data_IF_025120036168
#
_entry.id   IF_025120036168
#
_cell.length_a   1.000
_cell.length_b   1.000
_cell.length_c   1.000
_cell.angle_alpha   90.00
_cell.angle_beta   90.00
_cell.angle_gamma   90.00
#
_symmetry.space_group_name_H-M   'P 1'
#
loop_
_entity.id
_entity.type
_entity.pdbx_description
1 polymer ?
#
# COMPACT_ATOMS: atom_id res chain seq x y z
N UNK A 1 9.60 -9.24 -32.63
CA UNK A 1 11.28 -9.31 -31.53
C UNK A 1 10.02 -9.19 -29.97
N UNK A 2 9.48 -10.51 -29.24
CA UNK A 2 8.46 -10.08 -27.93
C UNK A 2 9.05 -11.13 -27.40
N UNK A 3 9.79 -11.82 -27.35
CA UNK A 3 10.40 -12.67 -26.60
C UNK A 3 11.31 -12.58 -25.20
N UNK A 4 11.96 -11.38 -25.20
CA UNK A 4 13.11 -10.60 -23.69
C UNK A 4 13.09 -9.85 -22.97
N UNK A 5 11.41 -9.11 -23.31
CA UNK A 5 10.79 -8.78 -21.98
C UNK A 5 10.19 -9.08 -21.04
N UNK A 6 9.78 -10.35 -21.46
CA UNK A 6 9.20 -11.00 -20.09
C UNK A 6 9.58 -12.17 -19.61
N UNK A 7 11.33 -12.02 -19.22
CA UNK A 7 11.96 -12.67 -18.68
C UNK A 7 12.36 -11.95 -17.11
N UNK A 8 13.02 -10.78 -17.68
CA UNK A 8 13.18 -9.70 -16.64
C UNK A 8 12.03 -9.44 -15.52
N UNK A 9 10.86 -8.80 -16.68
CA UNK A 9 9.50 -8.75 -15.09
C UNK A 9 9.34 -9.88 -15.03
N UNK A 10 9.49 -11.76 -15.41
CA UNK A 10 8.96 -12.46 -14.45
C UNK A 10 9.68 -12.90 -13.07
N UNK A 11 11.13 -12.66 -13.28
CA UNK A 11 12.35 -12.78 -12.21
C UNK A 11 11.81 -11.56 -11.38
N UNK A 12 11.36 -9.89 -11.81
CA UNK A 12 11.33 -9.21 -10.92
C UNK A 12 10.16 -9.23 -10.33
N UNK A 13 8.94 -10.27 -10.66
CA UNK A 13 7.82 -10.47 -10.19
C UNK A 13 7.90 -11.56 -9.11
N UNK A 14 8.80 -12.50 -9.62
CA UNK A 14 9.12 -13.79 -8.75
C UNK A 14 9.78 -13.26 -7.13
N UNK A 15 10.52 -12.71 -7.22
CA UNK A 15 11.49 -11.25 -6.44
C UNK A 15 10.41 -10.41 -5.64
N UNK A 16 9.80 -10.68 -6.41
CA UNK A 16 8.67 -9.07 -5.36
C UNK A 16 7.66 -9.92 -4.98
N UNK A 17 6.91 -11.55 -5.37
CA UNK A 17 6.26 -12.27 -4.79
C UNK A 17 7.07 -12.58 -3.39
N UNK A 18 8.20 -12.94 -3.62
CA UNK A 18 8.99 -13.83 -2.31
C UNK A 18 9.44 -12.72 -1.36
N UNK A 19 8.91 -11.55 -1.50
CA UNK A 19 9.40 -10.90 -0.11
C UNK A 19 8.63 -11.00 1.21
N UNK A 20 9.26 -11.50 2.16
CA UNK A 20 8.51 -11.68 3.80
C UNK A 20 7.57 -10.75 3.95
N UNK A 21 7.46 -9.95 3.79
CA UNK A 21 6.00 -9.21 3.94
C UNK A 21 4.66 -9.84 3.24
N UNK A 22 4.68 -10.07 2.25
CA UNK A 22 3.59 -10.86 1.26
C UNK A 22 3.38 -12.46 2.24
N UNK A 23 4.86 -13.26 2.46
CA UNK A 23 4.47 -14.33 3.04
C UNK A 23 3.96 -14.02 4.15
N UNK A 24 3.96 -13.46 4.68
CA UNK A 24 3.40 -13.09 6.39
C UNK A 24 1.83 -12.40 5.98
N UNK A 25 1.24 -12.35 4.87
CA UNK A 25 -0.20 -12.46 4.80
C UNK A 25 -0.62 -13.54 4.32
N UNK A 26 0.08 -14.09 3.19
CA UNK A 26 -0.15 -15.63 3.44
C UNK A 26 0.41 -16.56 2.40
N UNK A 27 -0.13 -17.77 1.83
CA UNK A 27 0.85 -18.13 0.44
C UNK A 27 0.71 -17.52 -0.50
N UNK A 28 1.96 -17.33 -1.66
CA UNK A 28 2.02 -16.56 -3.21
C UNK A 28 0.79 -17.46 -3.62
N UNK A 29 0.28 -18.48 -3.71
CA UNK A 29 -0.53 -18.75 -4.25
C UNK A 29 -1.96 -18.53 -4.08
N UNK A 30 -2.59 -17.68 -3.37
CA UNK A 30 -3.67 -16.67 -2.39
C UNK A 30 -3.60 -15.70 -3.68
N UNK A 31 -2.60 -14.89 -4.31
CA UNK A 31 -2.83 -13.50 -4.86
C UNK A 31 -2.50 -13.84 -6.53
N UNK A 32 -3.36 -13.90 -7.49
CA UNK A 32 -3.12 -13.37 -8.92
C UNK A 32 -2.41 -12.04 -9.32
N UNK A 33 -1.24 -12.38 -9.01
CA UNK A 33 0.08 -11.91 -9.34
C UNK A 33 0.03 -11.32 -10.57
N UNK A 34 -0.49 -11.84 -11.80
CA UNK A 34 -0.79 -11.21 -12.96
C UNK A 34 -1.40 -10.05 -12.98
N UNK A 35 -2.55 -10.14 -12.40
CA UNK A 35 -3.64 -9.22 -12.09
C UNK A 35 -2.98 -8.08 -11.24
N UNK A 36 -2.48 -8.39 -10.11
CA UNK A 36 -1.75 -7.12 -9.41
C UNK A 36 -0.43 -6.61 -10.14
N UNK A 37 0.29 -7.02 -11.28
CA UNK A 37 0.86 -6.37 -11.60
C UNK A 37 0.36 -5.69 -12.97
N UNK A 38 -0.86 -6.24 -13.68
CA UNK A 38 -1.81 -5.44 -14.64
C UNK A 38 -1.78 -4.28 -13.73
N UNK A 39 -2.20 -4.17 -12.44
CA UNK A 39 -3.34 -2.95 -12.19
C UNK A 39 -2.30 -1.95 -11.53
N UNK A 40 -0.83 -2.42 -11.41
CA UNK A 40 0.25 -1.49 -11.07
C UNK A 40 0.72 -0.82 -12.59
N UNK A 41 0.73 -1.59 -13.55
CA UNK A 41 1.03 -1.18 -14.96
C UNK A 41 0.29 0.11 -14.98
N UNK A 42 -1.52 -0.13 -14.90
CA UNK A 42 -2.35 0.91 -15.32
C UNK A 42 -2.02 2.23 -14.75
N UNK A 43 -0.92 2.30 -13.38
CA UNK A 43 -1.13 3.57 -12.91
C UNK A 43 -0.57 4.71 -14.19
N UNK A 44 -1.33 5.51 -14.53
CA UNK A 44 -0.69 6.90 -15.01
C UNK A 44 -0.69 7.94 -14.04
N UNK A 45 0.93 8.07 -13.84
CA UNK A 45 1.29 8.65 -13.01
C UNK A 45 2.85 8.72 -13.17
N UNK A 46 3.95 8.46 -13.42
CA UNK A 46 4.61 8.87 -13.51
C UNK A 46 5.55 9.52 -14.80
N UNK A 47 5.00 9.27 -15.63
CA UNK A 47 5.63 10.68 -16.78
C UNK A 47 5.08 11.67 -17.00
N UNK A 48 4.36 12.18 -16.07
CA UNK A 48 3.99 13.61 -16.30
C UNK A 48 4.22 14.35 -14.70
N UNK A 49 5.20 15.05 -14.50
CA UNK A 49 5.65 15.80 -13.35
C UNK A 49 4.79 16.85 -13.22
N UNK A 50 3.45 16.73 -14.20
CA UNK A 50 2.42 18.09 -13.68
C UNK A 50 1.26 18.14 -13.76
N UNK A 51 0.74 16.78 -13.62
CA UNK A 51 -0.63 16.59 -12.88
C UNK A 51 -0.90 15.49 -12.09
N UNK A 52 0.05 14.72 -11.18
CA UNK A 52 -0.27 14.10 -10.85
C UNK A 52 -0.50 14.02 -9.05
N UNK A 53 -1.55 13.47 -8.34
CA UNK A 53 -1.10 13.33 -6.51
C UNK A 53 -0.31 13.00 -6.30
N UNK A 54 0.93 13.33 -6.31
CA UNK A 54 2.15 12.50 -5.71
C UNK A 54 2.31 11.53 -4.54
N UNK A 55 1.27 12.19 -3.85
CA UNK A 55 1.12 11.90 -2.62
C UNK A 55 -0.03 10.30 -2.26
N UNK A 56 -0.71 10.45 -3.23
CA UNK A 56 -1.95 9.10 -3.54
C UNK A 56 -1.23 8.21 -3.83
N UNK A 57 0.10 8.30 -5.00
CA UNK A 57 0.82 7.63 -5.12
C UNK A 57 1.42 6.57 -4.38
N UNK A 58 2.52 7.64 -3.40
CA UNK A 58 2.98 7.25 -2.23
C UNK A 58 2.50 6.54 -1.05
N UNK A 59 0.91 6.92 -0.99
CA UNK A 59 0.05 6.14 -0.17
C UNK A 59 -0.37 4.64 -1.13
N UNK A 60 -0.40 4.24 -1.81
CA UNK A 60 -0.92 3.21 -2.72
C UNK A 60 0.43 2.11 -2.60
N UNK A 61 1.13 2.46 -2.73
CA UNK A 61 3.01 1.61 -3.36
C UNK A 61 3.05 1.74 -1.19
N UNK A 62 2.79 2.31 -0.14
CA UNK A 62 3.05 2.13 1.21
C UNK A 62 1.95 0.76 1.78
N UNK A 63 0.85 1.58 0.76
CA UNK A 63 -0.65 0.46 1.57
C UNK A 63 0.07 -0.97 0.70
N UNK A 64 0.07 -1.06 -0.31
CA UNK A 64 0.61 -2.08 -0.93
C UNK A 64 1.48 -3.04 -0.11
N UNK A 65 2.36 -2.43 0.42
CA UNK A 65 4.10 -2.77 1.13
C UNK A 65 3.57 -3.28 2.49
N UNK A 66 2.40 -2.71 2.95
CA UNK A 66 2.51 -2.81 3.90
C UNK A 66 3.10 -2.41 5.49
N UNK A 67 3.48 -1.14 4.68
CA UNK A 67 4.73 0.41 5.32
C UNK A 67 4.17 1.72 5.85
N UNK A 68 2.21 1.74 5.64
CA UNK A 68 2.03 3.11 5.45
C UNK A 68 2.32 3.51 7.24
N UNK A 69 2.91 4.26 7.60
CA UNK A 69 2.92 5.31 8.85
C UNK A 69 1.97 4.95 10.13
N UNK A 70 1.64 3.96 10.23
CA UNK A 70 1.21 3.27 11.65
C UNK A 70 1.86 3.48 12.74
N UNK A 71 0.80 3.49 14.53
CA UNK A 71 1.80 3.46 15.51
C UNK A 71 3.04 2.28 15.31
N UNK A 72 2.53 0.97 14.97
CA UNK A 72 2.88 -0.26 15.03
C UNK A 72 4.32 -0.15 13.86
N UNK A 73 3.79 0.85 12.90
CA UNK A 73 5.21 0.96 12.31
C UNK A 73 6.22 1.49 12.81
N UNK A 74 5.77 2.57 13.79
CA UNK A 74 6.45 3.64 14.41
C UNK A 74 7.38 3.30 15.66
N UNK A 75 6.54 2.50 16.27
CA UNK A 75 6.55 1.64 17.75
C UNK A 75 8.07 0.65 17.10
N UNK A 76 8.15 0.22 15.84
CA UNK A 76 9.06 -0.98 15.65
C UNK A 76 10.26 -0.38 14.94
N UNK A 77 10.40 0.87 14.30
CA UNK A 77 11.05 1.45 13.76
C UNK A 77 12.18 2.74 14.93
N UNK A 78 11.38 3.08 15.71
CA UNK A 78 11.70 4.18 16.85
C UNK A 78 11.03 3.45 18.06
N UNK A 79 11.02 2.68 18.59
CA UNK A 79 11.07 2.12 20.00
C UNK A 79 11.82 3.07 21.36
N UNK A 80 12.65 4.06 20.51
CA UNK A 80 13.44 5.01 21.44
C UNK A 80 12.12 6.09 21.66
N UNK A 81 11.19 6.17 20.88
CA UNK A 81 10.35 7.60 21.02
C UNK A 81 8.79 6.98 21.06
N UNK A 82 8.18 5.62 20.33
CA UNK A 82 7.25 5.67 20.52
C UNK A 82 7.31 4.15 21.50
N UNK A 83 5.92 4.24 22.81
CA UNK A 83 6.49 3.15 23.21
C UNK A 83 5.61 2.14 23.23
N UNK A 84 5.72 0.94 23.24
CA UNK A 84 5.08 -0.37 23.15
C UNK A 84 3.66 -0.63 24.02
N UNK A 85 3.51 0.16 24.83
CA UNK A 85 2.51 0.27 25.43
C UNK A 85 1.30 1.26 24.83
N UNK A 86 1.51 2.12 23.84
CA UNK A 86 0.54 3.07 23.37
C UNK A 86 0.11 2.00 22.84
N UNK A 87 -1.39 2.14 22.62
CA UNK A 87 -2.59 1.92 21.67
C UNK A 87 -2.78 2.52 20.99
N UNK A 88 -3.90 2.31 19.88
CA UNK A 88 -4.64 2.87 18.85
C UNK A 88 -4.54 4.70 19.21
N UNK A 89 -4.20 6.06 19.09
CA UNK A 89 -4.68 7.25 19.51
C UNK A 89 -6.05 7.57 19.12
N UNK A 90 -6.79 7.10 18.59
CA UNK A 90 -7.86 6.91 18.04
C UNK A 90 -9.32 6.44 19.16
N UNK A 91 -8.80 5.25 19.53
CA UNK A 91 -10.05 4.22 20.21
C UNK A 91 -9.41 3.95 21.05
N UNK A 92 -7.79 4.14 21.73
CA UNK A 92 -6.90 3.57 22.93
C UNK A 92 -7.50 2.08 23.20
N UNK A 93 -8.00 1.27 21.83
CA UNK A 93 -8.50 -0.20 22.71
C UNK A 93 -7.46 -1.48 21.82
N UNK A 94 -6.51 -0.80 21.01
CA UNK A 94 -6.26 -1.86 19.95
C UNK A 94 -4.57 -1.17 19.52
N UNK A 95 -3.94 -2.14 18.97
CA UNK A 95 -2.38 -1.62 18.81
C UNK A 95 -2.82 -1.00 17.12
N UNK A 96 -2.90 -0.27 16.33
CA UNK A 96 -3.06 0.57 15.31
C UNK A 96 -1.68 0.42 14.56
N UNK A 97 -2.40 -1.47 14.03
CA UNK A 97 -1.99 -1.86 12.73
C UNK A 97 -2.67 -1.35 11.38
N UNK A 98 -2.12 -1.67 10.04
CA UNK A 98 -2.71 -1.76 8.87
C UNK A 98 -4.41 -1.73 9.17
N UNK A 99 -4.48 -3.56 9.70
CA UNK A 99 -6.09 -3.85 9.34
C UNK A 99 -7.08 -2.84 10.60
N UNK A 100 -6.43 -2.41 11.68
CA UNK A 100 -7.03 -1.67 12.49
C UNK A 100 -7.47 -0.02 11.85
N UNK A 101 -6.78 0.49 11.19
CA UNK A 101 -6.82 1.42 10.51
C UNK A 101 -7.70 1.99 10.09
N UNK A 102 -8.17 0.38 9.30
CA UNK A 102 -10.05 0.69 8.87
C UNK A 102 -11.03 0.20 9.30
N UNK A 103 -11.25 -0.40 10.10
CA UNK A 103 -11.90 -1.33 11.44
C UNK A 103 -12.09 -0.37 12.35
N UNK A 104 -11.19 0.95 13.02
CA UNK A 104 -11.00 1.57 13.81
C UNK A 104 -12.26 2.11 13.85
N UNK A 105 -12.73 1.65 15.48
CA UNK A 105 -14.41 2.07 15.77
C UNK A 105 -13.87 3.84 16.06
N UNK A 106 -13.57 4.63 15.38
CA UNK A 106 -13.18 6.22 16.00
C UNK A 106 -14.69 6.39 16.66
N UNK A 107 -14.06 7.50 17.68
CA UNK A 107 -15.13 8.30 18.22
C UNK A 107 -15.97 9.04 18.05
N UNK A 108 -15.36 9.82 17.32
CA UNK A 108 -15.32 11.37 16.89
C UNK A 108 -17.05 11.21 15.90
N UNK A 109 -18.20 11.99 16.25
CA UNK A 109 -19.62 11.51 15.99
C UNK A 109 -19.21 11.59 14.14
N UNK A 110 -18.15 12.49 13.34
CA UNK A 110 -18.63 12.31 11.83
C UNK A 110 -17.05 11.39 10.91
N UNK A 111 -16.85 11.42 11.84
CA UNK A 111 -15.66 10.30 11.05
C UNK A 111 -15.48 9.18 12.00
N UNK A 112 -15.95 8.04 11.14
CA UNK A 112 -15.84 6.59 11.54
C UNK A 112 -15.19 6.16 10.25
N UNK A 113 -13.79 5.40 11.06
CA UNK A 113 -12.94 4.95 9.53
C UNK A 113 -13.53 3.23 9.24
N UNK A 114 -14.41 2.79 10.22
CA UNK A 114 -14.83 1.27 10.30
C UNK A 114 -16.15 1.73 9.32
N UNK A 115 -17.12 2.42 9.47
CA UNK A 115 -18.23 2.75 8.76
C UNK A 115 -17.91 3.28 7.41
N UNK A 116 -16.91 4.03 7.02
CA UNK A 116 -16.55 4.37 5.96
C UNK A 116 -15.88 2.93 5.08
N UNK A 117 -14.89 2.73 5.17
CA UNK A 117 -14.49 1.38 4.93
C UNK A 117 -15.66 0.44 4.17
N UNK A 118 -16.49 0.07 5.59
CA UNK A 118 -17.48 -0.94 5.01
C UNK A 118 -18.33 -0.54 3.73
N UNK A 119 -18.80 1.09 3.76
CA UNK A 119 -19.58 1.76 2.40
C UNK A 119 -18.56 1.99 1.60
N UNK A 120 -16.92 1.90 1.66
CA UNK A 120 -16.53 1.94 0.14
C UNK A 120 -16.13 0.60 -0.80
N UNK A 121 -15.79 -0.42 0.65
CA UNK A 121 -16.11 -1.47 -0.03
C UNK A 121 -17.34 -2.37 -0.63
N UNK A 122 -18.62 -2.14 -0.20
CA UNK A 122 -19.79 -2.48 -0.59
C UNK A 122 -19.98 -1.38 -1.92
N UNK A 123 -19.25 0.00 -1.77
CA UNK A 123 -19.63 0.84 -3.48
C UNK A 123 -18.84 0.40 -4.17
N UNK A 124 -17.23 -0.43 -3.99
CA UNK A 124 -16.81 -0.96 -5.15
C UNK A 124 -17.19 -2.19 -5.77
N UNK A 125 -17.70 -3.31 -4.59
CA UNK A 125 -18.13 -4.58 -4.96
C UNK A 125 -19.29 -4.37 -6.29
N UNK A 126 -20.26 -3.73 -5.75
CA UNK A 126 -21.54 -3.25 -6.58
C UNK A 126 -21.08 -2.34 -7.83
N UNK A 127 -19.99 -1.54 -7.45
CA UNK A 127 -19.56 -1.24 -9.26
C UNK A 127 -18.85 -2.40 -9.91
N UNK A 128 -18.18 -3.12 -9.58
CA UNK A 128 -17.61 -4.31 -9.83
C UNK A 128 -18.91 -4.98 -10.24
N UNK A 129 -20.05 -5.21 -9.69
CA UNK A 129 -20.77 -6.54 -10.06
C UNK A 129 -21.55 -5.92 -11.70
N UNK A 130 -21.90 -4.48 -11.27
CA UNK A 130 -22.59 -3.89 -12.09
C UNK A 130 -21.55 -3.90 -13.34
N UNK A 131 -20.43 -3.30 -13.67
CA UNK A 131 -19.48 -3.58 -14.47
C UNK A 131 -19.78 -4.97 -15.07
N UNK A 132 -19.59 -5.99 -14.27
CA UNK A 132 -19.67 -6.98 -14.96
C UNK A 132 -20.84 -7.44 -15.55
N UNK A 133 -21.83 -7.41 -14.92
CA UNK A 133 -23.15 -6.88 -16.09
C UNK A 133 -23.53 -6.63 -16.97
N UNK A 134 -22.67 -5.52 -16.90
CA UNK A 134 -22.89 -5.01 -17.87
C UNK A 134 -22.25 -5.04 -19.53
N UNK A 135 -21.29 -5.89 -19.25
CA UNK A 135 -20.58 -6.82 -20.19
C UNK A 135 -21.16 -8.37 -20.82
N UNK A 136 -22.29 -9.03 -20.20
CA UNK A 136 -22.46 -10.00 -20.40
C UNK A 136 -23.97 -10.34 -19.48
N UNK A 137 -24.68 -10.33 -19.94
CA UNK A 137 -25.94 -11.12 -19.04
C UNK A 137 -25.75 -11.99 -18.25
N UNK A 138 -25.96 -12.12 -16.95
CA UNK A 138 -25.79 -13.44 -16.41
C UNK A 138 -26.65 -13.64 -15.23
N UNK A 139 -26.90 -14.84 -14.56
CA UNK A 139 -27.73 -14.91 -14.15
C UNK A 139 -27.90 -14.63 -12.34
N UNK A 140 -28.95 -15.07 -12.36
CA UNK A 140 -28.94 -14.77 -10.65
C UNK A 140 -27.81 -15.34 -9.95
N UNK A 141 -27.29 -17.09 -10.03
CA UNK A 141 -25.96 -17.35 -9.75
C UNK A 141 -24.68 -17.37 -9.75
N UNK A 142 -24.18 -16.26 -10.85
CA UNK A 142 -23.28 -15.35 -10.49
C UNK A 142 -23.49 -14.18 -9.65
N UNK A 143 -24.86 -13.65 -9.74
CA UNK A 143 -24.90 -12.65 -8.67
C UNK A 143 -24.87 -13.30 -7.46
N UNK A 144 -25.34 -14.17 -6.92
CA UNK A 144 -24.90 -14.28 -5.53
C UNK A 144 -23.95 -15.65 -4.95
N UNK A 145 -23.40 -15.92 -6.00
CA UNK A 145 -21.88 -16.24 -6.05
C UNK A 145 -20.88 -15.57 -5.64
N UNK A 146 -20.98 -14.05 -6.68
CA UNK A 146 -19.79 -13.22 -6.32
C UNK A 146 -20.30 -12.35 -5.25
N UNK A 147 -21.09 -12.26 -4.85
CA UNK A 147 -21.28 -11.38 -3.51
C UNK A 147 -21.17 -12.42 -2.13
N UNK A 148 -21.05 -13.57 -2.38
CA UNK A 148 -20.76 -14.46 -1.43
C UNK A 148 -19.07 -14.83 -1.24
N UNK A 149 -18.21 -14.03 -2.19
CA UNK A 149 -16.51 -14.01 -2.01
C UNK A 149 -16.21 -13.11 -0.84
N UNK A 150 -15.42 -14.41 -0.22
CA UNK A 150 -14.83 -14.26 1.14
C UNK A 150 -14.24 -12.67 1.05
N UNK A 151 -13.88 -11.92 -0.24
CA UNK A 151 -13.19 -11.06 -0.47
C UNK A 151 -13.73 -9.74 -0.06
N UNK A 152 -15.32 -10.00 0.25
CA UNK A 152 -16.21 -8.97 0.20
C UNK A 152 -16.98 -8.80 1.44
N UNK A 153 -15.97 -9.63 2.46
CA UNK A 153 -16.76 -9.99 3.63
C UNK A 153 -16.37 -8.18 4.43
N UNK A 154 -16.75 -7.51 4.65
CA UNK A 154 -16.84 -6.06 5.29
C UNK A 154 -17.34 -5.79 6.44
N UNK A 155 -18.58 -6.56 7.16
CA UNK A 155 -18.76 -6.49 8.52
C UNK A 155 -17.51 -7.12 9.47
N UNK A 156 -16.71 -8.24 9.37
CA UNK A 156 -15.52 -8.07 10.41
C UNK A 156 -14.80 -8.60 8.91
N UNK A 157 -14.01 -8.03 8.41
CA UNK A 157 -13.05 -8.06 7.25
C UNK A 157 -12.37 -9.19 7.52
N UNK A 158 -12.82 -10.31 6.12
CA UNK A 158 -11.83 -11.34 6.06
C UNK A 158 -10.18 -10.58 5.44
N UNK A 159 -9.58 -11.66 5.73
CA UNK A 159 -8.16 -11.30 5.24
C UNK A 159 -8.40 -10.81 3.19
N UNK A 160 -9.21 -11.73 3.17
CA UNK A 160 -9.06 -11.61 1.47
C UNK A 160 -9.27 -10.08 1.20
N UNK A 161 -10.59 -9.46 2.24
CA UNK A 161 -10.91 -8.12 2.16
C UNK A 161 -9.65 -7.41 2.25
N UNK A 162 -9.00 -7.63 3.38
CA UNK A 162 -7.79 -6.87 3.61
C UNK A 162 -6.71 -7.17 2.47
N UNK A 163 -6.61 -7.55 1.88
CA UNK A 163 -5.69 -8.09 0.38
C UNK A 163 -6.20 -7.26 -0.71
N UNK A 164 -7.50 -7.29 -0.45
CA UNK A 164 -8.27 -6.17 -2.03
C UNK A 164 -7.48 -4.71 -1.33
N UNK A 165 -7.81 -4.51 -0.20
CA UNK A 165 -7.83 -2.77 0.50
C UNK A 165 -6.32 -2.60 0.05
N UNK A 166 -5.30 -3.80 0.84
CA UNK A 166 -3.56 -2.91 -0.11
C UNK A 166 -3.56 -3.30 -2.15
N UNK A 167 -4.59 -3.99 -2.37
CA UNK A 167 -4.48 -3.73 -3.83
C UNK A 167 -3.51 -5.23 -4.49
N UNK A 168 -4.21 -5.99 -3.25
CA UNK A 168 -3.74 -7.49 -3.45
C UNK A 168 -4.72 -8.02 -4.18
N UNK A 169 -4.75 -8.59 -5.74
CA UNK A 169 -6.26 -9.41 -6.15
C UNK A 169 -6.31 -10.59 -5.29
N UNK A 170 -7.49 -11.51 -4.60
CA UNK A 170 -7.35 -12.31 -4.24
C UNK A 170 -7.51 -13.52 -5.87
N UNK A 171 -6.76 -14.69 -5.26
CA UNK A 171 -6.92 -15.36 -6.12
C UNK A 171 -8.60 -16.51 -6.72
N UNK A 172 -9.06 -16.20 -5.50
CA UNK A 172 -10.64 -16.66 -5.88
C UNK A 172 -11.40 -15.64 -6.16
N UNK A 173 -11.08 -14.67 -6.48
CA UNK A 173 -12.14 -13.82 -7.06
C UNK A 173 -11.86 -13.95 -8.39
N UNK A 174 -10.49 -13.67 -9.05
CA UNK A 174 -10.20 -14.13 -10.28
C UNK A 174 -10.34 -15.09 -10.93
N UNK A 175 -10.56 -16.64 -9.98
CA UNK A 175 -11.15 -17.44 -10.15
C UNK A 175 -12.17 -18.28 -10.33
N UNK A 176 -13.11 -17.01 -9.73
CA UNK A 176 -14.50 -17.47 -9.90
C UNK A 176 -14.81 -16.73 -11.22
N UNK A 177 -14.43 -15.13 -11.47
CA UNK A 177 -14.61 -14.18 -12.83
C UNK A 177 -13.97 -15.11 -14.27
N UNK A 178 -13.17 -15.96 -14.15
CA UNK A 178 -12.49 -17.11 -15.22
C UNK A 178 -13.53 -17.53 -15.95
N UNK A 179 -14.45 -18.00 -15.25
CA UNK A 179 -15.35 -19.08 -15.24
C UNK A 179 -16.34 -18.63 -16.39
N UNK A 180 -16.70 -16.88 -15.92
CA UNK A 180 -17.69 -16.05 -17.45
C UNK A 180 -16.72 -14.83 -18.12
N UNK A 181 -15.27 -14.90 -17.61
CA UNK A 181 -14.80 -13.44 -18.57
C UNK A 181 -13.60 -13.85 -18.98
N UNK A 182 -12.77 -13.53 -20.20
CA UNK A 182 -11.39 -13.43 -20.41
C UNK A 182 -10.31 -12.62 -19.09
N UNK A 183 -9.22 -13.01 -18.64
CA UNK A 183 -8.39 -12.40 -18.19
C UNK A 183 -8.27 -10.70 -18.43
N UNK A 184 -7.85 -10.92 -19.50
CA UNK A 184 -7.82 -9.54 -20.15
C UNK A 184 -8.88 -8.41 -19.71
N UNK A 185 -10.59 -8.78 -19.70
CA UNK A 185 -11.22 -8.53 -19.70
C UNK A 185 -11.66 -8.03 -17.83
N UNK A 186 -11.46 -9.28 -17.04
CA UNK A 186 -11.64 -9.15 -15.89
C UNK A 186 -10.51 -8.21 -15.06
N UNK A 187 -8.84 -7.95 -15.74
CA UNK A 187 -8.14 -6.76 -15.10
C UNK A 187 -8.15 -5.58 -15.77
N UNK A 188 -8.82 -5.37 -17.06
CA UNK A 188 -9.12 -3.79 -17.45
C UNK A 188 -10.72 -3.29 -16.50
N UNK A 189 -11.33 -4.32 -16.42
CA UNK A 189 -12.51 -4.06 -15.06
C UNK A 189 -12.32 -3.39 -14.00
N UNK A 190 -11.45 -4.69 -13.13
CA UNK A 190 -11.17 -4.47 -11.88
C UNK A 190 -10.52 -3.38 -11.85
N UNK A 191 -9.06 -3.25 -12.49
CA UNK A 191 -8.17 -2.16 -12.27
C UNK A 191 -8.39 -0.46 -11.61
N UNK A 192 -9.84 0.29 -12.73
CA UNK A 192 -10.14 1.57 -12.55
C UNK A 192 -10.52 1.18 -11.13
N UNK A 193 -11.24 0.13 -11.33
CA UNK A 193 -12.61 0.62 -9.50
C UNK A 193 -11.78 0.82 -8.24
N UNK A 194 -10.86 -0.80 -8.61
CA UNK A 194 -9.88 -0.90 -7.50
C UNK A 194 -8.66 1.16 -6.95
N UNK A 195 -8.73 1.15 -8.29
CA UNK A 195 -7.68 2.98 -7.82
C UNK A 195 -9.11 3.48 -7.62
N UNK A 196 -10.04 3.76 -8.00
CA UNK A 196 -11.07 4.48 -7.41
C UNK A 196 -11.48 4.17 -5.38
N UNK A 197 -11.38 2.75 -5.47
CA UNK A 197 -11.46 2.32 -4.59
C UNK A 197 -10.57 3.11 -3.10
N UNK A 198 -9.21 2.85 -3.84
CA UNK A 198 -7.90 3.32 -3.08
C UNK A 198 -8.33 4.72 -2.85
N UNK A 199 -8.59 5.39 -4.13
CA UNK A 199 -8.51 7.01 -3.79
C UNK A 199 -9.49 7.42 -2.87
N UNK A 200 -10.68 6.98 -2.28
CA UNK A 200 -11.16 7.34 -1.84
C UNK A 200 -11.03 6.56 -0.03
N UNK A 201 -10.40 5.35 0.05
CA UNK A 201 -9.58 5.13 1.36
C UNK A 201 -8.35 6.55 1.50
N UNK A 202 -7.82 6.74 0.28
CA UNK A 202 -6.50 7.76 1.03
C UNK A 202 -7.70 9.32 1.29
N UNK A 203 -8.60 9.77 0.56
CA UNK A 203 -9.11 10.95 1.22
C UNK A 203 -9.93 11.06 2.46
N UNK A 204 -10.66 9.55 2.66
CA UNK A 204 -11.51 9.81 3.61
C UNK A 204 -11.26 8.91 5.04
N UNK A 205 -10.11 8.59 5.26
CA UNK A 205 -9.86 7.57 6.26
C UNK A 205 -8.32 7.91 6.18
N UNK A 206 -7.50 7.99 5.18
CA UNK A 206 -6.32 8.07 5.87
C UNK A 206 -5.71 9.54 5.64
N UNK A 207 -6.12 9.93 4.96
CA UNK A 207 -5.95 11.93 5.14
C UNK A 207 -5.76 12.34 6.80
N UNK A 208 -7.58 12.51 7.11
CA UNK A 208 -8.25 12.27 8.05
C UNK A 208 -6.85 11.62 9.54
N UNK A 209 -7.05 10.43 9.46
CA UNK A 209 -5.84 9.60 10.26
C UNK A 209 -4.54 10.14 10.32
N UNK A 210 -3.80 10.66 9.59
CA UNK A 210 -2.60 11.78 9.67
C UNK A 210 -2.67 12.79 10.31
N UNK A 211 -3.64 13.45 9.97
CA UNK A 211 -3.80 15.05 10.46
C UNK A 211 -4.22 14.46 12.06
N UNK A 212 -4.79 13.79 12.55
CA UNK A 212 -5.19 13.36 14.29
C UNK A 212 -3.75 12.75 14.99
N UNK A 213 -3.49 11.83 14.30
CA UNK A 213 -1.85 11.46 14.64
C UNK A 213 -0.94 12.09 14.72
N UNK A 214 -0.76 12.97 14.13
CA UNK A 214 0.28 14.49 14.23
C UNK A 214 -0.38 15.35 15.68
N UNK A 215 -1.44 15.61 15.62
CA UNK A 215 -2.00 16.18 16.95
C UNK A 215 -1.45 15.65 18.08
N UNK A 216 -1.71 13.96 17.81
CA UNK A 216 -1.66 13.29 19.05
C UNK A 216 0.05 13.02 19.41
N UNK A 217 0.52 13.08 18.41
CA UNK A 217 2.50 13.14 18.64
C UNK A 217 2.69 14.34 19.51
N UNK A 218 1.93 15.22 18.91
CA UNK A 218 2.42 16.77 19.65
C UNK A 218 1.61 16.43 21.26
N UNK A 219 0.77 15.91 21.56
CA UNK A 219 0.03 15.60 22.91
C UNK A 219 1.56 14.81 23.48
N UNK A 220 2.01 13.67 23.33
CA UNK A 220 3.00 13.18 23.46
C UNK A 220 4.49 13.86 23.22
N UNK A 221 4.55 15.20 23.28
CA UNK A 221 6.07 15.80 23.13
C UNK A 221 6.98 15.65 22.40
N UNK A 222 6.02 14.46 21.12
CA UNK A 222 6.93 14.05 20.43
C UNK A 222 6.98 15.06 18.94
N UNK A 223 8.01 16.21 18.94
CA UNK A 223 8.12 17.07 18.22
C UNK A 223 8.78 16.42 16.57
N UNK A 224 9.31 17.39 15.22
CA UNK A 224 9.84 17.22 14.51
C UNK A 224 11.22 16.78 15.14
N UNK A 225 11.68 17.76 15.91
CA UNK A 225 12.99 17.44 15.83
C UNK A 225 13.53 16.70 16.36
N UNK A 226 12.68 15.79 17.37
CA UNK A 226 13.13 14.34 18.41
C UNK A 226 12.79 13.24 17.21
N UNK A 227 12.26 13.66 16.26
CA UNK A 227 11.77 12.43 14.77
C UNK A 227 13.54 12.22 14.40
N UNK A 228 14.39 13.60 14.05
CA UNK A 228 15.41 13.38 13.62
C UNK A 228 16.77 12.66 14.09
N UNK A 229 16.61 13.62 15.35
CA UNK A 229 17.61 12.90 16.53
C UNK A 229 17.54 10.69 16.66
N UNK A 230 18.44 10.42 15.59
CA UNK A 230 18.57 8.94 15.97
C UNK A 230 20.05 9.24 16.75
N UNK A 231 20.16 8.27 17.92
CA UNK A 231 21.08 8.41 18.93
C UNK A 231 22.47 9.28 18.15
N UNK A 232 22.29 10.34 19.00
CA UNK A 232 23.52 11.15 19.68
C UNK A 232 23.58 10.81 21.13
N UNK A 233 24.72 9.38 21.37
CA UNK A 233 25.32 9.29 22.40
C UNK A 233 26.54 9.65 22.12
N UNK A 234 27.01 10.57 23.03
CA UNK A 234 28.00 11.31 22.77
C UNK A 234 29.10 9.97 23.41
N UNK A 235 30.14 9.64 22.12
CA UNK A 235 31.51 8.75 22.70
C UNK A 235 32.79 8.99 21.60
N UNK A 236 33.46 9.11 22.01
CA UNK A 236 34.91 9.36 21.01
C UNK A 236 35.64 8.08 21.12
N UNK A 237 35.73 7.75 19.89
CA UNK A 237 37.05 6.91 19.41
C UNK A 237 37.32 6.73 17.74
N UNK A 238 38.37 7.62 17.78
CA UNK A 238 39.28 7.13 16.73
C UNK A 238 39.50 5.90 15.61
N UNK A 239 39.29 6.49 14.08
CA UNK A 239 39.72 6.10 13.46
C UNK A 239 40.11 4.61 12.58
N UNK A 240 39.85 4.27 11.52
CA UNK A 240 40.77 4.60 10.42
C UNK A 240 40.22 4.02 8.98
N UNK A 241 40.16 4.71 7.80
CA UNK A 241 39.77 4.75 6.51
C UNK A 241 40.04 3.06 5.73
N UNK A 242 39.36 2.55 4.86
CA UNK A 242 39.82 1.93 3.61
C UNK A 242 38.63 2.35 2.47
N UNK A 243 38.66 3.08 1.09
CA UNK A 243 39.06 3.15 -0.35
C UNK A 243 37.31 3.17 -0.78
N UNK A 244 36.78 3.94 -1.01
CA UNK A 244 36.01 4.05 -2.44
C UNK A 244 36.10 3.18 -3.56
N UNK A 245 35.67 2.33 -4.63
CA UNK A 245 35.16 2.19 -5.65
C UNK A 245 34.27 2.65 -6.09
N UNK A 246 34.21 3.90 -6.31
CA UNK A 246 33.01 4.05 -7.85
C UNK A 246 33.28 2.88 -9.03
N UNK A 247 31.66 2.65 -9.69
CA UNK A 247 31.64 2.16 -10.76
C UNK A 247 30.51 1.95 -11.29
N UNK A 248 30.49 3.61 -12.20
CA UNK A 248 29.55 3.64 -13.31
C UNK A 248 28.23 3.71 -13.25
N UNK A 249 27.63 5.36 -13.41
CA UNK A 249 25.99 5.70 -13.76
C UNK A 249 25.92 5.41 -15.03
N UNK A 250 24.85 3.52 -15.31
CA UNK A 250 24.47 3.31 -16.18
C UNK A 250 22.82 3.84 -16.24
N UNK A 251 23.08 4.87 -17.48
CA UNK A 251 21.68 5.50 -17.98
C UNK A 251 20.66 4.45 -18.16
N UNK A 252 19.96 4.68 -17.02
CA UNK A 252 18.21 3.77 -17.03
C UNK A 252 17.30 4.35 -17.91
N UNK A 253 17.15 4.16 -18.64
CA UNK A 253 15.73 3.94 -19.71
C UNK A 253 14.34 4.56 -19.18
N UNK A 254 13.95 5.45 -19.46
CA UNK A 254 12.64 6.53 -18.63
C UNK A 254 11.25 5.38 -18.21
N UNK A 255 11.03 4.31 -18.35
CA UNK A 255 10.14 4.19 -19.11
C UNK A 255 9.63 2.32 -17.97
N UNK A 256 10.44 2.02 -17.19
CA UNK A 256 9.49 1.07 -16.02
C UNK A 256 10.59 1.47 -14.86
N UNK A 257 9.66 1.83 -14.08
CA UNK A 257 9.41 1.86 -12.76
C UNK A 257 9.24 0.49 -12.04
N UNK A 258 8.75 -0.59 -12.58
CA UNK A 258 8.80 -1.82 -12.27
C UNK A 258 10.30 -2.33 -12.33
N UNK A 259 10.95 -1.80 -13.32
CA UNK A 259 12.53 -2.39 -14.00
C UNK A 259 13.29 -1.63 -12.94
N UNK A 260 12.76 -0.55 -12.39
CA UNK A 260 13.22 -0.16 -11.32
C UNK A 260 13.73 -0.32 -9.99
N UNK A 261 12.41 -0.80 -9.58
CA UNK A 261 12.40 -1.71 -8.09
C UNK A 261 12.59 -2.85 -8.07
N UNK A 262 12.30 -3.63 -9.10
CA UNK A 262 13.05 -4.80 -9.31
C UNK A 262 14.69 -5.04 -9.51
N UNK A 263 15.05 -3.93 -10.28
CA UNK A 263 17.00 -3.85 -10.35
C UNK A 263 17.51 -2.93 -8.81
N UNK A 264 16.42 -2.44 -7.92
CA UNK A 264 16.83 -1.98 -6.48
C UNK A 264 17.47 -3.44 -5.87
N UNK A 265 15.88 -4.56 -6.17
CA UNK A 265 15.99 -5.42 -5.27
C UNK A 265 16.93 -6.36 -5.55
N UNK A 266 17.29 -6.72 -7.35
CA UNK A 266 17.96 -7.96 -7.55
C UNK A 266 19.99 -7.66 -7.23
N UNK A 267 19.92 -5.90 -7.31
CA UNK A 267 21.31 -5.62 -6.91
C UNK A 267 21.81 -5.34 -5.46
N UNK A 268 21.36 -6.32 -4.61
CA UNK A 268 21.53 -5.97 -3.43
C UNK A 268 21.57 -4.49 -2.59
N UNK A 269 21.49 -3.70 -3.49
CA UNK A 269 21.83 -2.10 -3.05
C UNK A 269 21.16 -2.44 -1.28
N UNK A 270 22.28 -1.83 -0.50
CA UNK A 270 21.61 -1.29 0.88
C UNK A 270 20.71 0.22 0.45
N UNK A 271 19.38 -0.40 1.15
CA UNK A 271 18.62 0.71 1.45
C UNK A 271 18.74 1.77 1.76
N UNK A 272 20.45 1.70 2.40
CA UNK A 272 20.27 3.00 3.26
C UNK A 272 20.91 3.88 1.77
N UNK A 273 21.47 4.01 0.87
CA UNK A 273 21.49 4.90 -0.55
C UNK A 273 20.28 5.81 -0.63
N UNK A 274 19.40 4.90 -0.99
CA UNK A 274 17.73 5.29 -1.21
C UNK A 274 17.52 5.87 -0.29
N UNK A 275 17.38 6.15 0.97
CA UNK A 275 16.59 6.48 1.76
C UNK A 275 16.59 8.15 1.63
N UNK A 276 17.54 9.18 0.63
CA UNK A 276 17.73 10.60 0.11
C UNK A 276 16.27 10.88 -0.58
N UNK A 277 15.59 9.71 -1.11
CA UNK A 277 14.13 10.11 -1.31
C UNK A 277 13.32 9.79 -0.33
N UNK A 278 13.25 8.83 0.33
CA UNK A 278 12.50 8.54 1.11
C UNK A 278 12.72 9.13 2.50
N UNK A 279 14.00 9.82 3.07
CA UNK A 279 13.99 10.81 4.11
C UNK A 279 13.17 11.89 3.81
N UNK A 280 12.92 12.40 2.45
CA UNK A 280 12.25 13.79 2.08
C UNK A 280 11.00 13.17 1.97
N UNK A 281 10.31 11.63 2.02
CA UNK A 281 9.16 11.50 2.38
C UNK A 281 9.04 11.04 3.61
N UNK A 282 9.13 11.16 4.67
CA UNK A 282 9.27 10.93 6.32
C UNK A 282 10.42 12.10 7.15
N UNK A 283 9.38 12.56 7.02
CA UNK A 283 8.93 13.65 8.76
C UNK A 283 7.87 14.53 8.01
N UNK A 284 6.56 14.18 8.00
CA UNK A 284 5.69 15.47 8.32
C UNK A 284 4.38 14.84 7.65
N UNK A 285 2.92 15.31 8.43
CA UNK A 285 2.08 15.38 8.38
C UNK A 285 1.99 15.80 6.65
N UNK A 286 1.35 15.61 5.62
CA UNK A 286 0.62 16.91 4.70
C UNK A 286 0.24 17.98 5.27
N UNK A 287 1.30 19.35 5.68
CA UNK A 287 0.76 20.44 5.96
C UNK A 287 -0.20 20.67 4.92
N UNK A 288 -1.67 20.90 5.11
CA UNK A 288 -2.54 21.37 4.69
C UNK A 288 -2.44 22.86 5.30
N UNK A 289 -1.94 23.99 4.90
CA UNK A 289 -2.40 25.20 4.66
C UNK A 289 -3.35 25.39 3.74
N UNK A 290 -4.52 25.89 5.20
CA UNK A 290 -5.34 26.58 5.13
C UNK A 290 -4.69 27.95 4.64
N UNK A 291 -5.22 28.46 3.53
CA UNK A 291 -5.48 29.85 3.04
C UNK A 291 -6.94 30.55 2.58
#
# INVERSE_FOLDING_TARGET
MPLFLHKADARALLSFCSMARFTALGSPSLFDWAGIHFCLSQIKGFASHKNGRPEFWIFRIKLLLDILPTLTTFQQRKPYLYSSDWLCPQCNSAPEDLNHLWTCPYILPDLNPCLTYRSEVIKFRDSCLSAFLSLKSLDVAFQTGFSALDCWNYNTPSSSCFWLTRGLLPAHLTMFLKQYFPLSVIYKTISPLLNDFQVELYGEIWLCQNVLFHTWEESQGISAASKLHGLSLNSPTIITSSQLHDSSLATVSQDSWISWISSSIIRGGSWISHLDFLRRLTVQPLRISFR
#
